data_IF_854052209925
#
_entry.id   IF_854052209925
#
_cell.length_a   1.000
_cell.length_b   1.000
_cell.length_c   1.000
_cell.angle_alpha   90.00
_cell.angle_beta   90.00
_cell.angle_gamma   90.00
#
_symmetry.space_group_name_H-M   'P 1'
#
loop_
_entity.id
_entity.type
_entity.pdbx_description
1 polymer ?
#
# COMPACT_ATOMS: atom_id res chain seq x y z
N UNK A 1 1.76 -48.14 -1.63
CA UNK A 1 0.95 -47.96 -1.16
C UNK A 1 0.06 -47.05 -1.18
N UNK A 2 -1.24 -47.17 -1.48
CA UNK A 2 -1.55 -45.64 -1.93
C UNK A 2 -2.34 -45.03 -0.27
N UNK A 3 -1.92 -43.74 -0.39
CA UNK A 3 -2.65 -43.28 0.96
C UNK A 3 -4.00 -42.89 0.84
N UNK A 4 -4.55 -42.58 2.02
CA UNK A 4 -5.96 -42.70 1.98
C UNK A 4 -6.85 -41.63 2.07
N UNK A 5 -7.84 -41.64 1.14
CA UNK A 5 -8.62 -40.40 0.72
C UNK A 5 -9.27 -39.44 1.85
N UNK A 6 -8.62 -38.21 2.26
CA UNK A 6 -9.52 -37.13 3.09
C UNK A 6 -10.61 -36.79 2.75
N UNK A 7 -11.39 -36.81 3.47
CA UNK A 7 -12.90 -36.15 3.60
C UNK A 7 -12.75 -34.87 3.34
N UNK A 8 -14.06 -34.86 2.60
CA UNK A 8 -14.59 -32.75 2.70
C UNK A 8 -14.59 -32.31 3.85
N UNK A 9 -14.04 -30.95 4.03
CA UNK A 9 -14.07 -30.24 5.52
C UNK A 9 -15.75 -29.63 5.41
N UNK A 10 -16.90 -30.11 5.07
CA UNK A 10 -17.89 -29.47 5.33
C UNK A 10 -18.63 -30.46 5.45
N UNK A 11 -17.82 -32.07 6.06
CA UNK A 11 -18.50 -32.90 7.01
C UNK A 11 -17.59 -33.15 8.27
N UNK A 12 -16.62 -31.53 9.08
CA UNK A 12 -16.58 -31.62 10.09
C UNK A 12 -17.78 -31.13 11.29
N UNK A 13 -18.02 -31.66 12.43
CA UNK A 13 -19.62 -31.27 13.25
C UNK A 13 -18.63 -30.20 13.86
N UNK A 14 -19.35 -29.07 13.82
CA UNK A 14 -19.49 -27.75 13.98
C UNK A 14 -19.78 -27.35 15.39
N UNK A 15 -19.09 -27.78 16.44
CA UNK A 15 -19.25 -27.80 17.94
C UNK A 15 -17.84 -27.18 18.92
N UNK A 16 -17.54 -25.66 17.75
CA UNK A 16 -16.65 -24.85 18.42
C UNK A 16 -17.19 -23.68 18.38
N UNK A 17 -18.24 -23.15 18.21
CA UNK A 17 -18.90 -21.15 18.08
C UNK A 17 -19.44 -21.15 18.97
N UNK A 18 -19.41 -21.02 20.40
CA UNK A 18 -19.82 -19.78 21.16
C UNK A 18 -18.50 -19.45 22.20
N UNK A 19 -18.01 -19.90 22.09
CA UNK A 19 -16.81 -19.79 23.74
C UNK A 19 -15.93 -18.71 23.16
N UNK A 20 -15.90 -17.77 21.97
CA UNK A 20 -14.72 -16.80 21.78
C UNK A 20 -15.82 -15.14 21.92
N UNK A 21 -17.13 -15.31 21.56
CA UNK A 21 -18.18 -14.35 22.04
C UNK A 21 -18.08 -13.85 23.34
N UNK A 22 -18.12 -14.78 24.23
CA UNK A 22 -17.65 -14.18 25.66
C UNK A 22 -16.61 -13.59 26.42
N UNK A 23 -15.72 -13.96 26.07
CA UNK A 23 -13.92 -13.45 26.42
C UNK A 23 -14.27 -12.29 25.71
N UNK A 24 -14.56 -11.79 24.72
CA UNK A 24 -14.58 -10.29 23.95
C UNK A 24 -15.04 -9.49 24.53
N UNK A 25 -16.79 -9.75 25.63
CA UNK A 25 -16.98 -9.05 26.11
C UNK A 25 -16.78 -8.52 27.55
N UNK A 26 -16.03 -9.08 28.12
CA UNK A 26 -15.19 -9.11 29.46
C UNK A 26 -13.97 -7.95 29.39
N UNK A 27 -13.31 -7.92 28.37
CA UNK A 27 -12.14 -7.01 28.21
C UNK A 27 -12.34 -5.10 27.89
N UNK A 28 -13.52 -5.06 27.27
CA UNK A 28 -14.22 -3.93 26.76
C UNK A 28 -15.01 -3.35 28.06
N UNK A 29 -15.45 -3.59 28.98
CA UNK A 29 -15.76 -2.98 30.29
C UNK A 29 -15.05 -2.54 31.46
N UNK A 30 -13.46 -2.38 31.07
CA UNK A 30 -12.49 -2.10 31.74
C UNK A 30 -12.41 -0.40 31.68
N UNK A 31 -13.01 0.03 30.01
CA UNK A 31 -12.28 1.32 30.02
C UNK A 31 -14.19 2.26 29.94
N UNK A 32 -14.49 1.94 29.86
CA UNK A 32 -16.27 2.74 30.36
C UNK A 32 -16.73 2.74 31.23
N UNK A 33 -16.48 1.94 32.19
CA UNK A 33 -16.81 2.14 33.77
C UNK A 33 -18.04 1.01 34.22
N UNK A 34 -19.07 1.26 34.75
CA UNK A 34 -20.12 0.08 35.17
C UNK A 34 -21.22 0.26 33.92
N UNK A 35 -21.50 1.59 33.48
CA UNK A 35 -22.28 2.06 32.67
C UNK A 35 -21.94 1.49 31.17
N UNK A 36 -20.84 1.57 30.67
CA UNK A 36 -20.08 0.44 29.87
C UNK A 36 -20.29 -1.00 30.21
N UNK A 37 -20.00 -1.77 31.19
CA UNK A 37 -20.10 -3.11 31.29
C UNK A 37 -21.52 -3.51 31.13
N UNK A 38 -22.36 -2.26 31.56
CA UNK A 38 -23.76 -2.68 31.65
C UNK A 38 -24.48 -3.40 29.88
N UNK A 39 -24.19 -2.75 29.57
CA UNK A 39 -24.40 -1.79 27.69
C UNK A 39 -24.12 -3.26 26.90
N UNK A 40 -22.86 -4.00 27.35
CA UNK A 40 -22.30 -5.11 26.98
C UNK A 40 -22.67 -6.32 27.62
N UNK A 41 -23.34 -6.27 28.57
CA UNK A 41 -23.96 -7.50 29.29
C UNK A 41 -25.53 -7.12 28.72
N UNK A 42 -26.43 -6.60 28.13
CA UNK A 42 -27.25 -6.03 27.51
C UNK A 42 -27.13 -6.98 26.33
N UNK A 43 -26.00 -6.58 25.10
CA UNK A 43 -25.96 -6.98 24.15
C UNK A 43 -25.24 -8.61 24.22
N UNK A 44 -24.97 -9.01 24.99
CA UNK A 44 -24.79 -10.59 25.16
C UNK A 44 -26.11 -11.09 25.54
N UNK A 45 -27.04 -10.71 25.98
CA UNK A 45 -28.45 -11.70 26.72
C UNK A 45 -29.09 -11.45 25.36
N UNK A 46 -28.84 -10.32 24.60
CA UNK A 46 -30.17 -9.73 23.35
C UNK A 46 -28.84 -11.08 22.37
N UNK A 47 -27.99 -11.01 22.00
CA UNK A 47 -27.16 -12.20 21.53
C UNK A 47 -27.85 -13.85 21.66
N UNK A 48 -27.92 -13.88 22.79
CA UNK A 48 -27.78 -15.36 23.56
C UNK A 48 -29.36 -15.22 23.15
N UNK A 49 -30.25 -14.15 23.67
CA UNK A 49 -31.84 -14.63 23.75
C UNK A 49 -32.06 -14.55 21.93
N UNK A 50 -31.70 -14.02 21.02
CA UNK A 50 -32.25 -14.00 19.93
C UNK A 50 -31.80 -15.29 19.19
N UNK A 51 -30.51 -15.98 19.31
CA UNK A 51 -30.17 -17.46 18.93
C UNK A 51 -31.06 -18.64 19.86
N UNK A 52 -31.42 -18.38 20.73
CA UNK A 52 -32.46 -19.15 21.28
C UNK A 52 -33.45 -19.25 20.73
N UNK A 53 -34.04 -18.28 20.66
CA UNK A 53 -35.61 -17.61 19.88
C UNK A 53 -35.44 -18.27 18.08
N UNK A 54 -34.15 -18.62 17.74
CA UNK A 54 -34.39 -18.79 16.42
C UNK A 54 -33.95 -20.31 16.05
N UNK A 55 -32.69 -20.72 16.80
CA UNK A 55 -32.80 -21.84 16.94
C UNK A 55 -33.41 -23.50 17.81
N UNK A 56 -33.90 -22.45 18.71
CA UNK A 56 -34.57 -23.44 19.98
C UNK A 56 -33.91 -24.18 20.47
N UNK A 57 -32.12 -24.18 20.33
CA UNK A 57 -31.46 -24.80 21.07
C UNK A 57 -30.92 -24.23 22.81
N UNK A 58 -31.23 -25.02 23.82
CA UNK A 58 -30.81 -24.56 24.92
C UNK A 58 -29.42 -23.85 25.26
N UNK A 59 -28.96 -22.58 25.54
CA UNK A 59 -28.03 -21.88 25.97
C UNK A 59 -27.15 -22.64 26.67
N UNK A 60 -25.62 -22.40 26.23
CA UNK A 60 -24.79 -23.55 27.10
C UNK A 60 -24.36 -22.97 28.41
N UNK A 61 -24.61 -23.96 29.73
CA UNK A 61 -25.05 -23.50 30.51
C UNK A 61 -25.92 -23.00 31.57
N UNK A 62 -27.06 -22.79 30.98
CA UNK A 62 -28.48 -22.23 31.32
C UNK A 62 -29.44 -23.24 31.14
N UNK A 63 -30.38 -23.99 31.95
CA UNK A 63 -31.33 -24.74 31.78
C UNK A 63 -32.02 -24.40 31.35
N UNK A 64 -32.76 -23.52 30.82
CA UNK A 64 -33.80 -23.01 30.46
C UNK A 64 -34.29 -22.98 29.41
N UNK A 65 -35.51 -24.11 29.19
CA UNK A 65 -36.17 -24.67 28.01
C UNK A 65 -37.53 -23.74 27.65
N UNK A 66 -37.52 -23.75 26.92
CA UNK A 66 -38.92 -22.92 26.34
C UNK A 66 -39.03 -22.10 25.75
N UNK A 67 -39.78 -21.14 24.59
CA UNK A 67 -39.08 -19.96 23.35
C UNK A 67 -39.34 -18.72 24.53
N UNK A 68 -40.34 -18.80 25.91
CA UNK A 68 -40.58 -17.73 26.47
C UNK A 68 -39.42 -16.97 27.49
N UNK A 69 -38.19 -18.32 27.44
CA UNK A 69 -37.45 -17.78 28.15
C UNK A 69 -36.05 -17.21 26.85
N UNK A 70 -36.04 -16.94 26.04
CA UNK A 70 -35.13 -16.83 24.96
C UNK A 70 -36.12 -15.11 24.68
N UNK A 71 -37.77 -15.06 24.99
CA UNK A 71 -38.09 -13.52 24.77
C UNK A 71 -38.02 -12.96 26.56
N UNK A 72 -37.70 -13.64 27.39
CA UNK A 72 -37.62 -13.02 28.86
C UNK A 72 -35.70 -12.52 28.42
N UNK A 73 -34.84 -13.13 28.26
CA UNK A 73 -33.60 -12.41 27.91
C UNK A 73 -33.48 -11.10 26.58
N UNK A 74 -34.17 -11.62 25.91
CA UNK A 74 -34.33 -10.35 24.85
C UNK A 74 -34.91 -9.09 25.80
N UNK A 75 -36.27 -8.93 26.40
CA UNK A 75 -36.78 -8.41 27.13
C UNK A 75 -35.48 -7.34 28.55
N UNK A 76 -34.98 -8.67 29.18
CA UNK A 76 -33.90 -7.89 29.75
C UNK A 76 -33.21 -7.31 29.62
N UNK A 77 -32.22 -7.79 28.54
CA UNK A 77 -31.19 -7.30 27.14
C UNK A 77 -31.40 -5.58 27.38
N UNK A 78 -32.80 -5.42 26.27
CA UNK A 78 -33.50 -3.77 26.96
C UNK A 78 -32.96 -3.30 28.16
N UNK A 79 -33.87 -3.56 28.94
CA UNK A 79 -33.74 -2.91 30.28
C UNK A 79 -32.71 -2.52 30.85
N UNK A 80 -31.23 -3.66 30.24
CA UNK A 80 -29.87 -3.23 31.09
C UNK A 80 -29.18 -2.66 30.21
N UNK A 81 -29.41 -2.45 29.05
CA UNK A 81 -28.98 -1.66 28.04
C UNK A 81 -28.71 -0.09 28.30
N UNK A 82 -30.43 -0.13 27.97
CA UNK A 82 -31.35 1.45 28.53
C UNK A 82 -30.41 1.67 29.64
N UNK A 83 -30.22 0.95 30.90
CA UNK A 83 -30.14 1.32 32.41
C UNK A 83 -28.38 1.71 32.52
N UNK A 84 -27.65 0.83 30.93
CA UNK A 84 -25.85 1.21 30.88
C UNK A 84 -25.91 2.24 30.37
N UNK A 85 -26.46 3.06 29.60
CA UNK A 85 -27.01 4.02 28.51
C UNK A 85 -26.67 5.23 29.48
N UNK A 86 -27.70 5.44 30.65
CA UNK A 86 -27.96 6.10 31.41
C UNK A 86 -26.88 6.94 32.22
N UNK A 87 -25.78 5.46 32.48
CA UNK A 87 -24.92 5.62 33.64
C UNK A 87 -23.57 5.78 32.87
N UNK A 88 -23.32 5.80 31.78
CA UNK A 88 -22.35 6.85 30.81
C UNK A 88 -22.30 8.36 31.15
N UNK A 89 -20.90 8.74 31.22
CA UNK A 89 -20.51 9.95 32.00
C UNK A 89 -21.29 10.91 30.12
N UNK A 90 -20.93 11.99 30.56
CA UNK A 90 -21.90 13.12 29.58
C UNK A 90 -20.42 13.36 28.79
N UNK A 91 -20.45 12.98 27.36
CA UNK A 91 -19.21 13.48 26.33
C UNK A 91 -19.36 15.17 26.63
N UNK A 92 -18.13 15.52 27.25
CA UNK A 92 -17.85 16.60 27.18
C UNK A 92 -17.52 17.01 26.10
N UNK A 93 -17.93 18.00 25.17
CA UNK A 93 -17.76 18.47 23.75
C UNK A 93 -17.90 19.50 24.23
N UNK A 94 -16.62 20.39 24.93
CA UNK A 94 -16.20 21.62 24.47
C UNK A 94 -15.10 22.19 23.92
N UNK A 95 -15.15 23.34 23.03
CA UNK A 95 -13.73 23.64 21.95
C UNK A 95 -13.05 24.52 23.54
N UNK A 96 -12.13 23.67 23.58
CA UNK A 96 -10.96 24.58 24.49
C UNK A 96 -10.27 25.81 24.18
N UNK A 97 -11.24 27.17 24.48
CA UNK A 97 -10.44 28.12 24.33
C UNK A 97 -9.64 28.31 25.25
N UNK A 98 -8.39 28.87 25.19
CA UNK A 98 -7.18 28.88 25.87
C UNK A 98 -7.48 29.74 27.23
N UNK A 99 -7.24 29.06 28.48
CA UNK A 99 -7.65 30.20 29.35
C UNK A 99 -5.84 30.45 30.29
N UNK A 100 -6.13 32.05 30.26
CA UNK A 100 -5.34 32.59 30.33
C UNK A 100 -4.25 32.26 31.86
N UNK A 101 -3.19 31.68 31.71
CA UNK A 101 -2.38 32.14 33.50
C UNK A 101 -1.70 33.69 33.52
N UNK A 102 -2.11 34.17 34.35
CA UNK A 102 -1.66 35.11 35.38
C UNK A 102 0.26 35.68 34.91
N UNK A 103 0.77 36.48 34.29
CA UNK A 103 1.99 37.32 34.49
C UNK A 103 1.72 37.85 35.50
N UNK A 104 2.58 37.74 36.35
CA UNK A 104 3.37 38.91 37.52
C UNK A 104 4.50 39.34 37.31
N UNK A 105 5.01 40.41 36.86
CA UNK A 105 5.66 41.65 36.17
C UNK A 105 6.84 41.47 37.82
N UNK A 106 7.89 41.46 36.70
CA UNK A 106 9.45 42.57 36.95
C UNK A 106 10.31 42.77 35.73
N UNK A 107 9.65 43.77 35.63
CA UNK A 107 10.77 44.84 34.82
C UNK A 107 11.98 44.73 34.47
N UNK A 108 12.32 45.45 33.25
CA UNK A 108 13.55 45.89 32.60
C UNK A 108 15.03 46.28 32.65
N UNK A 109 15.27 45.98 31.52
CA UNK A 109 16.31 46.48 30.67
C UNK A 109 16.24 46.31 29.16
N UNK A 110 16.37 47.35 28.73
CA UNK A 110 16.53 47.91 27.11
C UNK A 110 17.66 48.14 27.19
N UNK A 111 18.91 47.42 26.10
CA UNK A 111 19.70 48.32 25.41
C UNK A 111 19.91 47.36 23.84
N UNK A 112 20.01 48.82 22.80
CA UNK A 112 19.81 48.44 21.22
C UNK A 112 21.36 48.31 20.97
N UNK A 113 21.62 48.25 19.61
CA UNK A 113 22.36 48.58 18.41
C UNK A 113 23.94 47.71 18.37
N UNK A 114 24.00 47.50 17.51
CA UNK A 114 25.34 47.12 16.39
C UNK A 114 26.19 48.32 16.37
N UNK A 115 27.31 47.72 16.31
CA UNK A 115 28.33 48.49 15.31
C UNK A 115 29.47 47.37 14.20
N UNK A 116 29.10 48.38 13.11
CA UNK A 116 29.58 47.93 11.78
C UNK A 116 31.11 48.54 12.30
N UNK A 117 31.99 47.37 11.66
CA UNK A 117 33.44 48.39 10.86
C UNK A 117 33.48 48.11 9.25
N UNK A 118 34.12 49.20 8.74
CA UNK A 118 34.28 49.72 7.77
C UNK A 118 35.65 49.00 7.28
N UNK A 119 36.39 49.04 6.08
CA UNK A 119 37.61 48.29 5.44
C UNK A 119 38.91 49.41 5.41
N UNK A 120 39.66 48.58 5.37
CA UNK A 120 41.17 48.75 4.41
C UNK A 120 42.28 49.86 5.07
N UNK A 121 43.34 49.20 4.99
CA UNK A 121 44.58 49.01 3.27
C UNK A 121 45.44 47.52 2.90
N UNK A 122 45.22 47.63 1.72
CA UNK A 122 45.76 47.40 0.30
C UNK A 122 48.02 46.51 0.34
N UNK A 123 47.97 45.73 -0.03
CA UNK A 123 49.10 45.64 -0.80
C UNK A 123 48.80 45.15 -1.87
N UNK A 124 49.85 45.30 -2.75
CA UNK A 124 49.37 44.62 -4.37
C UNK A 124 50.99 44.32 -4.64
N UNK A 125 50.63 42.85 -5.26
CA UNK A 125 51.76 42.41 -5.85
C UNK A 125 51.13 41.70 -7.28
N UNK A 126 51.19 42.15 -8.15
CA UNK A 126 51.42 41.75 -9.75
C UNK A 126 50.80 40.29 -10.51
N UNK A 127 50.34 41.00 -11.87
CA UNK A 127 50.49 39.81 -12.72
C UNK A 127 51.21 39.12 -13.23
N UNK A 128 51.26 37.84 -13.35
CA UNK A 128 51.81 37.24 -13.89
C UNK A 128 51.21 35.62 -14.70
N UNK A 129 50.66 36.80 -16.18
CA UNK A 129 50.05 35.46 -16.96
C UNK A 129 50.94 34.20 -16.98
N UNK A 130 50.55 33.17 -17.06
CA UNK A 130 51.19 32.17 -17.82
C UNK A 130 50.83 30.88 -17.86
N UNK A 131 50.08 31.04 -19.46
CA UNK A 131 49.91 30.32 -20.42
C UNK A 131 50.32 28.90 -19.93
N UNK A 132 48.90 27.75 -19.75
CA UNK A 132 49.11 26.56 -19.81
C UNK A 132 48.44 25.89 -20.70
N UNK A 133 48.79 26.13 -22.47
CA UNK A 133 48.69 25.27 -23.46
C UNK A 133 48.79 23.64 -22.84
N UNK A 134 47.94 22.97 -23.93
CA UNK A 134 47.49 22.13 -23.65
C UNK A 134 49.08 21.28 -24.13
N UNK A 135 49.36 19.82 -23.26
CA UNK A 135 49.95 19.10 -23.38
C UNK A 135 49.22 17.43 -22.87
N UNK A 136 49.29 17.16 -24.57
CA UNK A 136 48.34 15.54 -24.37
C UNK A 136 49.18 14.68 -23.81
N UNK A 137 48.49 14.21 -23.20
CA UNK A 137 49.10 12.53 -22.57
C UNK A 137 47.91 11.89 -22.16
N UNK A 138 47.48 11.12 -23.56
CA UNK A 138 46.40 10.38 -23.57
C UNK A 138 46.63 9.05 -22.75
N UNK A 139 46.64 8.81 -21.80
CA UNK A 139 46.25 7.87 -21.05
C UNK A 139 44.79 7.36 -21.57
N UNK A 140 44.48 6.38 -22.19
CA UNK A 140 43.26 6.12 -22.58
C UNK A 140 42.93 5.38 -21.37
N UNK A 141 41.85 6.10 -20.41
CA UNK A 141 41.06 5.77 -19.74
C UNK A 141 39.16 5.48 -20.20
N UNK A 142 38.92 4.21 -20.80
CA UNK A 142 37.63 4.00 -21.64
C UNK A 142 36.32 4.69 -21.01
N UNK A 143 36.37 6.21 -21.61
CA UNK A 143 35.10 7.19 -21.51
C UNK A 143 34.33 5.84 -21.44
N UNK A 144 33.66 5.27 -22.23
CA UNK A 144 32.49 4.00 -22.47
C UNK A 144 32.77 3.53 -21.30
N UNK A 145 33.63 2.56 -20.43
CA UNK A 145 33.29 2.34 -19.42
C UNK A 145 32.94 3.08 -18.17
N UNK A 146 33.59 4.12 -18.17
CA UNK A 146 33.20 5.41 -16.79
C UNK A 146 32.09 6.13 -17.09
N UNK A 147 31.31 6.11 -18.13
CA UNK A 147 29.75 6.09 -18.69
C UNK A 147 28.73 5.09 -18.67
N UNK A 148 29.57 3.71 -18.60
CA UNK A 148 28.83 2.77 -18.72
C UNK A 148 28.35 2.47 -17.21
N UNK A 149 29.70 2.66 -16.09
CA UNK A 149 29.42 2.64 -14.85
C UNK A 149 28.85 3.63 -14.32
N UNK A 150 28.62 4.75 -14.83
CA UNK A 150 27.60 6.47 -14.39
C UNK A 150 26.42 5.76 -14.70
N UNK A 151 25.98 5.20 -15.72
CA UNK A 151 24.96 4.62 -16.54
C UNK A 151 24.11 3.62 -15.21
N UNK A 152 25.08 2.73 -15.25
CA UNK A 152 24.98 1.67 -14.47
C UNK A 152 24.88 1.95 -12.96
N UNK A 153 25.28 3.23 -12.12
CA UNK A 153 25.03 3.51 -11.08
C UNK A 153 23.97 4.20 -10.68
N UNK A 154 23.61 5.63 -11.84
CA UNK A 154 22.54 6.20 -12.09
C UNK A 154 21.39 5.07 -12.32
N UNK A 155 21.21 4.06 -13.20
CA UNK A 155 20.21 2.85 -12.99
C UNK A 155 20.38 1.69 -11.52
N UNK A 156 21.02 2.67 -10.69
CA UNK A 156 20.74 1.99 -9.28
C UNK A 156 20.48 3.26 -8.13
N UNK A 157 19.83 4.24 -8.50
CA UNK A 157 19.23 5.34 -7.57
C UNK A 157 18.07 5.29 -7.72
N UNK A 158 17.65 5.23 -6.51
CA UNK A 158 16.17 5.31 -6.40
C UNK A 158 15.49 6.20 -7.20
N UNK A 159 16.41 7.29 -7.00
CA UNK A 159 15.51 8.83 -7.36
C UNK A 159 15.80 8.74 -8.53
N UNK A 160 16.42 8.75 -9.25
CA UNK A 160 16.91 8.19 -10.81
C UNK A 160 15.26 7.56 -11.37
N UNK A 161 15.20 6.09 -11.16
CA UNK A 161 14.31 4.98 -11.18
C UNK A 161 12.83 5.90 -11.28
N UNK A 162 12.79 6.87 -9.91
CA UNK A 162 11.62 7.42 -9.69
C UNK A 162 11.24 8.68 -10.71
N UNK A 163 12.08 9.30 -11.15
CA UNK A 163 11.79 10.05 -12.32
C UNK A 163 11.13 9.07 -13.75
N UNK A 164 11.49 8.07 -14.23
CA UNK A 164 11.12 7.31 -14.89
C UNK A 164 9.48 6.61 -14.86
N UNK A 165 9.42 6.46 -13.67
CA UNK A 165 7.82 5.62 -13.03
C UNK A 165 6.91 6.99 -14.02
N UNK A 166 6.17 6.03 -14.46
CA UNK A 166 5.07 7.00 -14.93
C UNK A 166 3.69 7.14 -14.27
N UNK A 167 3.70 8.70 -14.33
CA UNK A 167 2.02 8.92 -13.25
C UNK A 167 1.01 8.98 -13.71
N UNK A 168 -0.07 8.01 -13.07
CA UNK A 168 -1.44 7.86 -14.00
C UNK A 168 -2.27 7.93 -12.74
N UNK A 169 -3.82 8.27 -12.84
CA UNK A 169 -4.61 7.72 -11.92
C UNK A 169 -4.95 6.12 -11.41
N UNK A 170 -5.23 6.40 -10.41
CA UNK A 170 -5.82 4.66 -10.08
C UNK A 170 -6.99 4.38 -10.48
N UNK A 171 -6.45 2.86 -11.12
CA UNK A 171 -8.24 2.57 -12.00
C UNK A 171 -8.64 0.61 -11.58
N UNK A 172 -9.85 0.31 -11.96
CA UNK A 172 -10.22 -0.71 -11.48
C UNK A 172 -10.25 -1.21 -9.99
N UNK A 173 -10.20 -0.36 -9.26
CA UNK A 173 -10.64 -0.69 -7.11
C UNK A 173 -11.58 -1.81 -7.00
N UNK A 174 -12.70 -1.70 -8.02
CA UNK A 174 -13.83 -2.35 -7.68
C UNK A 174 -13.83 -3.78 -7.89
N UNK A 175 -13.04 -4.01 -8.93
CA UNK A 175 -12.54 -5.56 -9.51
C UNK A 175 -11.53 -5.85 -9.65
N UNK A 176 -10.98 -5.39 -8.36
CA UNK A 176 -9.60 -5.78 -7.46
C UNK A 176 -10.07 -7.77 -6.97
N UNK A 177 -9.40 -8.68 -7.71
CA UNK A 177 -9.14 -10.22 -7.04
C UNK A 177 -7.79 -10.35 -6.26
N UNK A 178 -7.82 -10.39 -5.22
CA UNK A 178 -6.73 -10.70 -4.42
C UNK A 178 -6.12 -12.21 -4.64
N UNK A 179 -7.08 -12.87 -5.20
CA UNK A 179 -6.70 -14.56 -5.05
C UNK A 179 -5.97 -14.91 -6.61
N UNK A 180 -6.32 -13.70 -7.15
CA UNK A 180 -5.06 -13.59 -8.87
C UNK A 180 -3.62 -14.17 -8.64
N UNK A 181 -3.32 -13.52 -7.18
CA UNK A 181 -1.98 -13.37 -7.02
C UNK A 181 -0.89 -14.49 -6.47
N UNK A 182 -2.10 -15.48 -6.10
CA UNK A 182 -1.45 -17.06 -5.46
C UNK A 182 -0.61 -17.33 -4.63
N UNK A 183 -0.58 -16.25 -4.13
CA UNK A 183 0.51 -16.05 -3.03
C UNK A 183 0.80 -16.74 -1.46
N UNK A 184 0.18 -18.04 -1.42
CA UNK A 184 -0.64 -18.84 -0.12
C UNK A 184 0.64 -20.16 -0.32
N UNK A 185 1.02 -20.67 -1.79
CA UNK A 185 1.40 -21.61 -2.01
C UNK A 185 2.65 -21.99 -3.32
N UNK A 186 2.81 -20.56 -3.66
CA UNK A 186 4.00 -20.72 -4.41
C UNK A 186 5.17 -20.59 -4.25
N UNK A 187 6.70 -21.90 -4.73
CA UNK A 187 7.60 -22.25 -4.32
C UNK A 187 8.65 -21.63 -5.56
N UNK A 188 8.75 -20.58 -5.24
CA UNK A 188 9.12 -19.55 -6.48
C UNK A 188 10.92 -20.13 -7.39
N UNK A 189 11.73 -20.16 -5.76
CA UNK A 189 13.07 -21.24 -6.20
C UNK A 189 13.00 -22.35 -6.37
N UNK A 190 11.78 -23.62 -6.40
CA UNK A 190 12.03 -24.58 -6.31
C UNK A 190 12.89 -25.41 -5.22
N UNK A 191 12.94 -24.70 -3.66
CA UNK A 191 13.54 -25.15 -2.64
C UNK A 191 13.06 -26.52 -1.77
N UNK A 192 11.53 -25.98 -2.07
CA UNK A 192 10.47 -26.84 -1.46
C UNK A 192 9.53 -26.30 0.09
N UNK A 193 10.07 -24.93 -0.03
CA UNK A 193 9.62 -23.94 0.98
C UNK A 193 8.66 -23.42 0.25
N UNK A 194 7.50 -22.64 1.26
CA UNK A 194 6.66 -21.58 0.52
C UNK A 194 7.27 -20.51 0.50
N UNK A 195 7.17 -19.47 0.15
CA UNK A 195 7.61 -18.18 0.10
C UNK A 195 7.34 -17.57 1.54
N UNK A 196 6.72 -17.59 2.25
CA UNK A 196 6.13 -16.85 3.39
C UNK A 196 7.28 -17.52 4.68
N UNK A 197 7.77 -18.84 4.66
CA UNK A 197 8.77 -19.59 4.85
C UNK A 197 10.22 -18.95 4.99
N UNK A 198 10.53 -18.52 3.39
CA UNK A 198 11.33 -17.97 3.12
C UNK A 198 11.90 -16.26 3.18
N UNK A 199 10.85 -15.96 3.41
CA UNK A 199 11.00 -14.57 3.99
C UNK A 199 11.06 -14.41 5.29
N UNK A 200 10.59 -15.46 6.17
CA UNK A 200 10.82 -15.42 7.68
C UNK A 200 12.44 -16.00 7.96
N UNK A 201 12.97 -17.13 7.12
CA UNK A 201 14.22 -17.52 7.35
C UNK A 201 14.95 -16.19 7.14
N UNK A 202 15.15 -15.61 5.82
CA UNK A 202 15.76 -14.63 5.40
C UNK A 202 15.79 -13.57 6.17
N UNK A 203 14.11 -13.48 7.41
CA UNK A 203 14.44 -11.35 7.91
C UNK A 203 14.41 -12.02 9.67
N UNK A 204 14.72 -13.00 9.68
CA UNK A 204 14.26 -13.22 11.32
C UNK A 204 15.91 -13.72 11.68
N UNK A 205 16.40 -13.24 12.84
CA UNK A 205 17.90 -13.93 13.20
C UNK A 205 17.18 -15.29 14.72
N UNK A 206 17.89 -16.32 14.68
CA UNK A 206 18.05 -17.01 16.05
C UNK A 206 16.24 -17.87 15.47
N UNK A 207 16.61 -18.50 14.21
CA UNK A 207 15.70 -19.38 13.63
C UNK A 207 15.77 -20.60 13.92
N UNK A 208 14.55 -21.27 14.30
CA UNK A 208 14.13 -22.70 14.28
C UNK A 208 12.76 -23.32 13.75
N UNK A 209 13.13 -24.68 13.50
CA UNK A 209 12.10 -24.64 12.22
C UNK A 209 11.30 -25.98 13.18
N UNK A 210 10.35 -26.06 12.97
CA UNK A 210 9.11 -27.11 13.34
C UNK A 210 9.31 -28.66 12.93
N UNK A 211 10.20 -28.50 11.52
CA UNK A 211 10.69 -29.80 11.17
C UNK A 211 11.90 -29.63 9.57
N UNK A 212 12.35 -30.38 9.83
CA UNK A 212 13.36 -30.14 8.71
C UNK A 212 14.02 -28.38 8.23
N UNK A 213 13.89 -27.93 7.37
CA UNK A 213 14.98 -26.23 6.74
C UNK A 213 13.69 -25.48 6.43
N UNK A 214 12.52 -25.98 6.26
CA UNK A 214 11.26 -24.82 5.58
C UNK A 214 10.43 -24.14 6.66
N UNK A 215 9.97 -25.24 7.75
CA UNK A 215 8.32 -24.84 8.24
C UNK A 215 9.51 -24.28 10.15
N UNK A 216 9.65 -22.27 9.45
CA UNK A 216 10.01 -21.97 10.87
C UNK A 216 9.16 -22.13 11.92
N UNK A 217 9.38 -21.84 12.68
CA UNK A 217 8.98 -21.99 14.26
C UNK A 217 8.99 -20.84 15.24
N UNK A 218 9.82 -20.66 14.97
CA UNK A 218 10.10 -18.98 16.22
C UNK A 218 11.24 -18.41 15.10
N UNK A 219 11.71 -17.48 15.71
CA UNK A 219 12.73 -16.45 15.52
C UNK A 219 12.15 -15.23 16.09
N UNK A 220 13.60 -14.14 15.83
CA UNK A 220 13.40 -12.32 16.53
C UNK A 220 13.62 -11.70 14.91
N UNK A 221 12.84 -10.41 15.07
CA UNK A 221 12.61 -9.57 14.01
C UNK A 221 13.28 -8.86 14.46
N UNK A 222 14.99 -8.02 14.38
CA UNK A 222 15.53 -6.74 14.86
C UNK A 222 16.40 -6.05 14.16
N UNK A 223 16.19 -4.60 13.61
CA UNK A 223 14.79 -4.37 14.35
C UNK A 223 13.65 -4.90 13.43
N UNK A 224 12.11 -4.76 13.31
CA UNK A 224 11.40 -4.38 12.43
C UNK A 224 11.17 -3.84 11.75
N UNK A 225 11.25 -3.66 10.50
CA UNK A 225 11.52 -2.57 9.27
C UNK A 225 10.38 -1.47 9.93
N UNK A 226 8.86 -1.39 10.50
CA UNK A 226 7.90 -1.39 10.32
C UNK A 226 7.41 -0.21 11.90
N UNK A 227 8.55 -1.32 12.74
CA UNK A 227 8.02 -0.58 14.08
C UNK A 227 9.23 -0.15 14.76
N UNK A 228 10.23 -0.21 14.42
CA UNK A 228 11.39 -0.13 14.78
C UNK A 228 11.94 -1.03 16.02
N UNK A 229 11.48 -2.08 16.24
CA UNK A 229 10.98 -2.49 17.73
C UNK A 229 11.68 -3.97 17.11
N UNK A 230 12.33 -4.74 18.43
CA UNK A 230 12.63 -6.26 18.47
C UNK A 230 11.06 -6.79 18.56
N UNK A 231 10.71 -7.92 17.56
CA UNK A 231 9.60 -8.71 17.97
C UNK A 231 9.99 -9.77 17.53
N UNK A 232 9.41 -10.93 18.63
CA UNK A 232 9.77 -12.31 18.62
C UNK A 232 8.71 -12.46 17.89
N UNK A 233 9.07 -13.56 16.68
CA UNK A 233 8.47 -15.03 16.32
C UNK A 233 7.73 -15.77 16.90
N UNK A 234 6.78 -16.20 16.91
CA UNK A 234 6.27 -17.97 16.84
C UNK A 234 5.28 -18.73 15.72
N UNK A 235 5.38 -19.17 15.42
CA UNK A 235 4.53 -20.02 14.81
C UNK A 235 3.06 -20.08 15.09
N UNK A 236 3.09 -20.05 15.94
CA UNK A 236 1.82 -20.01 17.14
C UNK A 236 1.03 -18.70 17.53
N UNK A 237 2.11 -17.41 17.77
CA UNK A 237 1.41 -15.67 17.64
C UNK A 237 0.92 -15.15 15.98
N UNK A 238 0.46 -14.33 15.84
CA UNK A 238 0.24 -13.09 14.90
C UNK A 238 0.99 -12.24 14.75
N UNK A 239 2.17 -12.27 15.26
CA UNK A 239 3.07 -11.21 16.19
C UNK A 239 3.50 -10.39 15.01
N UNK A 240 4.04 -11.22 13.80
CA UNK A 240 4.88 -10.39 12.06
C UNK A 240 3.45 -11.53 11.13
N UNK A 241 3.74 -10.39 10.21
CA UNK A 241 2.82 -11.04 8.76
C UNK A 241 4.02 -11.02 7.69
N UNK A 242 3.93 -11.16 6.72
CA UNK A 242 4.38 -11.00 5.41
C UNK A 242 3.98 -10.16 4.94
N UNK A 243 4.57 -8.36 4.74
CA UNK A 243 4.27 -7.66 3.95
C UNK A 243 4.54 -7.65 2.22
N UNK A 244 3.67 -7.05 1.87
CA UNK A 244 4.17 -6.82 0.38
C UNK A 244 3.86 -5.34 0.49
N UNK A 245 4.85 -4.67 0.01
CA UNK A 245 5.90 -3.60 0.39
C UNK A 245 4.62 -2.75 -0.50
N UNK A 246 5.08 -3.21 -2.02
CA UNK A 246 3.81 -2.45 -3.38
C UNK A 246 2.57 -3.35 -2.62
N UNK A 247 1.41 -3.54 -2.29
CA UNK A 247 0.70 -4.32 -1.44
C UNK A 247 0.18 -4.78 -2.84
N UNK A 248 -0.83 -5.85 -3.19
CA UNK A 248 -1.49 -6.49 -4.09
C UNK A 248 -2.49 -5.76 -4.38
N UNK A 249 -3.14 -4.74 -3.72
CA UNK A 249 -4.39 -3.69 -4.04
C UNK A 249 -3.69 -2.46 -4.79
N UNK A 250 -2.94 -2.02 -4.09
CA UNK A 250 -1.86 -0.93 -4.77
C UNK A 250 -1.78 -1.63 -6.20
N UNK A 251 -0.96 -2.52 -6.63
CA UNK A 251 -0.59 -3.33 -7.51
C UNK A 251 -2.01 -3.54 -8.59
N UNK A 252 -2.81 -3.84 -8.15
CA UNK A 252 -4.24 -3.90 -8.85
C UNK A 252 -4.46 -2.78 -9.44
N UNK A 253 -4.70 -1.73 -8.66
CA UNK A 253 -4.78 -0.50 -9.12
C UNK A 253 -4.10 0.46 -10.41
N UNK A 254 -2.64 -0.12 -10.10
CA UNK A 254 -1.84 0.33 -10.87
C UNK A 254 -1.53 0.09 -11.98
N UNK A 255 -2.20 -1.40 -12.34
CA UNK A 255 -1.40 -1.74 -13.63
C UNK A 255 -1.99 -3.78 -13.50
N UNK A 256 -1.70 -3.79 -12.60
CA UNK A 256 -1.63 -5.63 -12.78
C UNK A 256 -2.93 -6.14 -12.84
N UNK A 257 -4.34 -5.78 -13.05
CA UNK A 257 -5.13 -6.23 -13.46
C UNK A 257 -4.97 -6.31 -15.08
N UNK A 258 -4.08 -5.98 -15.61
CA UNK A 258 -3.96 -6.63 -16.64
C UNK A 258 -2.77 -7.59 -16.86
N UNK A 259 -2.34 -7.81 -16.41
CA UNK A 259 -1.13 -8.88 -16.44
C UNK A 259 -2.01 -10.46 -16.90
N UNK A 260 -0.66 -11.49 -17.37
CA UNK A 260 -1.05 -12.39 -17.44
C UNK A 260 -0.87 -13.14 -16.10
N UNK A 261 -1.98 -14.52 -15.54
CA UNK A 261 -1.53 -14.71 -14.41
C UNK A 261 0.05 -15.41 -13.62
N UNK A 262 0.50 -15.58 -14.90
CA UNK A 262 2.13 -15.87 -14.52
C UNK A 262 2.63 -14.67 -13.69
N UNK A 263 2.78 -13.25 -14.22
CA UNK A 263 3.15 -12.21 -13.61
C UNK A 263 2.59 -11.97 -12.42
N UNK A 264 1.13 -12.07 -12.22
CA UNK A 264 0.54 -11.69 -11.11
C UNK A 264 0.98 -12.81 -9.65
N UNK A 265 1.19 -13.53 -10.38
CA UNK A 265 1.84 -14.80 -9.32
C UNK A 265 3.48 -14.29 -8.97
N UNK A 266 4.12 -14.01 -10.15
CA UNK A 266 5.56 -13.75 -9.66
C UNK A 266 5.42 -12.76 -8.69
N UNK A 267 4.70 -11.61 -8.91
CA UNK A 267 4.64 -10.29 -8.41
C UNK A 267 4.22 -10.32 -6.66
N UNK A 268 3.16 -11.72 -6.79
CA UNK A 268 2.96 -11.84 -5.05
C UNK A 268 3.54 -12.80 -4.57
N UNK A 269 4.80 -13.13 -5.11
CA UNK A 269 6.17 -14.09 -4.60
C UNK A 269 7.16 -14.19 -4.49
N UNK A 270 7.27 -12.29 -5.01
CA UNK A 270 8.94 -11.61 -5.20
C UNK A 270 9.52 -11.11 -3.86
N UNK A 271 10.27 -12.11 -3.52
CA UNK A 271 11.15 -11.77 -2.26
C UNK A 271 11.81 -10.26 -2.07
N UNK A 272 11.60 -9.67 -3.74
CA UNK A 272 11.92 -7.95 -3.66
C UNK A 272 10.75 -7.56 -2.61
N UNK A 273 9.25 -7.62 -3.53
CA UNK A 273 8.50 -7.27 -2.44
C UNK A 273 7.58 -7.72 -1.36
N UNK A 274 8.44 -8.55 -0.47
CA UNK A 274 8.11 -9.12 0.31
C UNK A 274 9.14 -8.62 1.93
N UNK A 275 8.34 -8.55 2.88
CA UNK A 275 9.01 -8.93 4.32
C UNK A 275 8.11 -8.79 5.23
N UNK A 276 9.26 -9.49 6.41
CA UNK A 276 9.00 -10.22 8.03
C UNK A 276 8.53 -8.33 8.58
N UNK A 277 7.34 -8.20 8.45
CA UNK A 277 6.98 -6.56 9.79
C UNK A 277 6.15 -7.07 10.90
N UNK A 278 5.37 -6.26 11.70
CA UNK A 278 4.89 -6.25 12.67
C UNK A 278 3.40 -5.93 11.92
N UNK A 279 2.62 -6.73 12.10
CA UNK A 279 1.31 -7.28 11.87
C UNK A 279 0.11 -6.59 12.07
N UNK A 280 0.37 -5.34 12.94
CA UNK A 280 -0.66 -4.33 13.56
C UNK A 280 0.05 -3.19 12.52
N UNK A 281 0.53 -2.99 12.34
CA UNK A 281 0.90 -2.31 11.20
C UNK A 281 1.10 -2.58 9.98
N UNK A 282 1.12 -3.57 9.56
CA UNK A 282 1.27 -4.75 8.41
C UNK A 282 -0.17 -4.42 7.95
N UNK A 283 -1.16 -4.16 9.08
CA UNK A 283 -2.94 -4.26 8.44
C UNK A 283 -3.23 -3.08 8.63
N UNK A 284 -2.66 -1.86 9.49
CA UNK A 284 -3.04 -0.58 9.43
C UNK A 284 -2.25 0.08 7.74
N UNK A 285 -1.36 -0.34 6.98
CA UNK A 285 -0.86 -0.11 6.01
C UNK A 285 -2.16 -0.25 4.94
N UNK A 286 -2.77 -1.28 5.27
CA UNK A 286 -3.89 -2.11 4.25
C UNK A 286 -3.36 -2.18 2.91
N UNK A 287 -4.04 -1.58 1.42
CA UNK A 287 -3.53 -1.40 0.13
C UNK A 287 -3.34 -0.05 0.06
N UNK A 288 -2.98 0.80 1.01
CA UNK A 288 -2.37 2.80 0.70
C UNK A 288 -0.83 2.12 0.10
N UNK A 289 -1.07 3.23 -0.76
CA UNK A 289 0.64 3.76 -1.07
C UNK A 289 1.41 4.72 -0.48
N UNK A 290 2.19 5.18 -1.00
CA UNK A 290 3.56 5.79 0.12
C UNK A 290 3.06 7.20 0.02
N UNK A 291 2.12 7.74 -0.37
CA UNK A 291 1.50 9.06 -0.41
C UNK A 291 0.43 8.78 1.53
N UNK A 292 -0.42 7.69 1.01
CA UNK A 292 -1.39 7.55 2.25
C UNK A 292 -0.49 7.21 3.71
N UNK A 293 0.63 6.12 3.33
CA UNK A 293 1.00 5.04 4.53
C UNK A 293 2.24 5.02 4.12
N UNK A 294 3.41 5.70 5.29
CA UNK A 294 4.72 5.38 5.26
C UNK A 294 5.03 4.79 6.68
N UNK A 295 5.96 4.03 6.76
CA UNK A 295 6.06 2.87 7.98
C UNK A 295 6.48 4.03 9.26
N UNK A 296 5.84 3.62 10.44
CA UNK A 296 6.12 4.83 11.95
C UNK A 296 8.25 4.98 12.40
N UNK A 297 8.14 3.37 11.71
CA UNK A 297 10.26 3.85 11.94
C UNK A 297 10.51 4.73 10.57
N UNK A 298 10.73 5.98 10.34
CA UNK A 298 11.01 6.76 10.06
C UNK A 298 12.47 6.29 9.51
N UNK A 299 13.68 5.84 10.10
CA UNK A 299 15.23 5.20 9.71
C UNK A 299 14.50 4.55 8.47
N UNK A 300 13.54 3.84 8.36
CA UNK A 300 13.64 2.40 7.28
C UNK A 300 12.76 3.70 6.21
N UNK A 301 12.46 4.53 6.16
CA UNK A 301 11.54 5.95 4.77
C UNK A 301 12.40 5.72 3.78
N UNK A 302 13.65 5.86 3.75
CA UNK A 302 14.61 5.70 2.39
C UNK A 302 14.22 4.55 1.84
N UNK A 303 14.42 3.12 2.64
CA UNK A 303 14.66 1.75 2.04
C UNK A 303 13.18 1.18 1.76
N UNK A 304 12.07 1.73 2.35
CA UNK A 304 10.66 1.81 2.14
C UNK A 304 10.25 1.67 0.67
N UNK A 305 10.65 3.37 0.50
CA UNK A 305 10.32 3.74 -1.13
C UNK A 305 11.58 3.33 -2.10
N UNK A 306 12.39 3.41 -2.00
CA UNK A 306 13.50 2.46 -2.66
C UNK A 306 12.55 1.06 -3.35
N UNK A 307 12.47 0.37 -2.34
CA UNK A 307 11.67 -0.80 -2.63
C UNK A 307 10.30 -0.53 -3.18
N UNK A 308 9.57 0.23 -2.99
CA UNK A 308 8.28 0.32 -3.78
C UNK A 308 8.68 1.10 -5.21
N UNK A 309 9.82 1.72 -5.70
CA UNK A 309 10.24 2.40 -6.70
C UNK A 309 10.89 1.21 -7.62
N UNK A 310 11.40 0.47 -6.66
CA UNK A 310 12.15 -0.37 -7.51
C UNK A 310 11.65 -2.16 -8.69
N UNK A 311 10.27 -2.09 -7.16
CA UNK A 311 9.11 -3.17 -7.61
C UNK A 311 8.19 -2.48 -8.58
N UNK A 312 7.69 -1.25 -8.29
CA UNK A 312 6.54 -0.29 -9.26
C UNK A 312 7.43 -0.31 -10.75
N UNK A 313 8.63 -0.09 -10.87
CA UNK A 313 9.64 -0.11 -11.41
C UNK A 313 9.86 -1.32 -13.04
N UNK A 314 10.47 -2.32 -11.85
CA UNK A 314 10.36 -3.51 -12.55
C UNK A 314 9.24 -3.97 -13.41
N UNK A 315 7.78 -4.06 -12.33
CA UNK A 315 6.80 -4.70 -12.73
C UNK A 315 5.97 -3.75 -13.60
N UNK A 316 6.22 -2.26 -14.17
CA UNK A 316 6.18 -1.20 -14.79
C UNK A 316 4.38 -1.34 -14.67
N UNK A 317 4.48 -0.56 -13.12
CA UNK A 317 3.38 -0.28 -12.68
C UNK A 317 3.84 1.36 -12.33
N UNK A 318 2.19 1.79 -12.59
CA UNK A 318 2.25 3.18 -12.71
C UNK A 318 2.41 3.92 -11.03
N UNK A 319 2.42 4.94 -10.76
CA UNK A 319 2.50 5.78 -9.52
C UNK A 319 1.15 7.01 -9.94
N UNK A 320 0.87 7.64 -8.61
CA UNK A 320 0.16 8.84 -8.42
C UNK A 320 0.70 10.25 -8.52
N UNK A 321 0.57 10.80 -8.82
CA UNK A 321 1.08 12.62 -8.42
C UNK A 321 1.91 12.80 -7.16
N UNK A 322 0.53 12.17 -6.20
CA UNK A 322 1.32 12.54 -4.87
C UNK A 322 1.45 11.10 -4.17
N UNK A 323 1.85 10.30 -4.45
CA UNK A 323 2.84 8.68 -4.72
C UNK A 323 4.11 9.71 -4.86
N UNK A 324 4.66 10.10 -5.90
CA UNK A 324 5.71 10.08 -6.75
C UNK A 324 6.44 11.55 -5.79
N UNK A 325 5.69 12.90 -5.41
CA UNK A 325 6.15 13.51 -5.02
C UNK A 325 6.24 13.46 -3.33
N UNK A 326 5.48 12.51 -2.64
CA UNK A 326 6.32 11.87 -1.66
C UNK A 326 7.47 11.10 -1.46
N UNK A 327 7.69 9.70 -2.40
CA UNK A 327 8.61 9.21 -2.47
C UNK A 327 10.05 10.28 -3.12
N UNK A 328 9.95 11.30 -3.68
CA UNK A 328 10.70 12.10 -4.15
C UNK A 328 11.27 13.01 -2.69
N UNK A 329 10.35 13.54 -1.56
CA UNK A 329 10.38 14.57 -0.78
C UNK A 329 11.27 13.19 0.33
N UNK A 330 10.97 11.78 0.71
CA UNK A 330 11.58 11.20 0.98
C UNK A 330 13.34 11.12 0.51
N UNK A 331 13.22 10.78 -0.46
CA UNK A 331 14.24 10.56 -1.34
C UNK A 331 15.13 11.64 -1.08
N UNK A 332 15.10 13.01 -1.05
CA UNK A 332 15.58 14.64 -0.81
C UNK A 332 16.32 14.18 0.66
N UNK A 333 15.94 13.36 1.37
CA UNK A 333 16.87 13.49 2.63
C UNK A 333 17.94 11.79 2.93
N UNK A 334 17.66 11.63 1.61
CA UNK A 334 18.35 10.41 1.28
C UNK A 334 18.97 9.98 -0.31
N UNK A 335 19.76 10.85 -1.34
CA UNK A 335 19.85 10.71 -2.49
C UNK A 335 20.63 10.42 -3.61
N UNK A 336 21.52 9.43 -2.54
CA UNK A 336 21.96 7.94 -2.66
C UNK A 336 21.71 6.57 -2.72
N UNK A 337 20.21 6.89 -1.82
CA UNK A 337 19.72 5.80 -1.93
C UNK A 337 19.73 4.70 -2.75
N UNK A 338 20.04 3.16 -2.82
CA UNK A 338 20.22 2.72 -3.81
C UNK A 338 18.37 1.70 -4.14
N UNK A 339 18.30 1.84 -5.12
CA UNK A 339 17.50 0.16 -5.47
C UNK A 339 17.74 -1.07 -4.62
N UNK A 340 16.43 -1.68 -4.48
CA UNK A 340 17.08 -3.14 -3.73
C UNK A 340 17.91 -4.48 -4.98
N UNK A 341 18.29 -4.96 -4.77
CA UNK A 341 19.21 -6.17 -5.60
C UNK A 341 17.71 -6.63 -6.26
N UNK A 342 18.22 -7.43 -7.25
CA UNK A 342 17.23 -7.47 -8.16
C UNK A 342 16.04 -6.95 -9.10
N UNK A 343 16.44 -5.18 -8.53
CA UNK A 343 15.42 -4.23 -9.36
C UNK A 343 16.22 -4.12 -10.82
N UNK A 344 15.20 -4.41 -12.12
CA UNK A 344 15.93 -4.88 -13.58
C UNK A 344 15.05 -3.54 -14.09
N UNK A 345 15.77 -3.14 -14.98
CA UNK A 345 15.30 -1.75 -15.68
C UNK A 345 14.49 -3.25 -16.55
N UNK A 346 13.40 -2.49 -17.12
CA UNK A 346 12.77 -3.41 -18.32
C UNK A 346 13.44 -3.15 -19.58
N UNK A 347 14.31 -4.34 -20.09
CA UNK A 347 15.07 -4.02 -21.16
C UNK A 347 13.82 -3.91 -22.08
N UNK A 348 13.84 -2.48 -22.88
CA UNK A 348 12.79 -1.89 -23.91
C UNK A 348 12.68 -2.92 -24.72
N UNK A 349 11.22 -2.90 -24.31
CA UNK A 349 10.63 -4.32 -25.13
C UNK A 349 10.99 -4.43 -26.52
N UNK A 350 12.05 -5.18 -26.87
CA UNK A 350 12.82 -4.59 -28.58
C UNK A 350 11.53 -5.38 -29.41
N UNK A 351 10.65 -5.12 -29.93
CA UNK A 351 9.53 -5.46 -30.90
C UNK A 351 10.25 -6.43 -31.79
N UNK A 352 9.24 -7.36 -31.62
CA UNK A 352 9.25 -8.75 -31.74
C UNK A 352 9.77 -8.94 -33.14
N UNK A 353 11.01 -9.97 -32.97
CA UNK A 353 11.96 -9.75 -34.25
C UNK A 353 10.69 -10.34 -35.18
N UNK A 354 11.07 -9.16 -36.41
CA UNK A 354 9.87 -9.95 -37.42
C UNK A 354 10.47 -11.34 -37.69
N UNK A 355 9.05 -12.13 -38.11
CA UNK A 355 8.97 -13.52 -38.35
C UNK A 355 9.93 -13.78 -39.20
N UNK A 356 10.69 -14.84 -38.52
CA UNK A 356 11.60 -15.38 -39.74
C UNK A 356 10.75 -16.29 -40.52
N UNK A 357 10.69 -16.21 -41.67
CA UNK A 357 9.89 -16.92 -42.56
C UNK A 357 11.51 -18.32 -42.77
N UNK A 358 10.53 -19.21 -42.07
CA UNK A 358 10.75 -20.63 -42.27
C UNK A 358 10.53 -21.28 -43.35
N UNK A 359 11.90 -21.07 -44.01
CA UNK A 359 11.26 -22.07 -45.65
C UNK A 359 11.55 -23.79 -44.99
N UNK A 360 10.44 -23.85 -45.41
CA UNK A 360 9.78 -25.75 -45.36
C UNK A 360 9.34 -26.38 -46.64
N UNK A 361 10.22 -26.59 -47.48
CA UNK A 361 10.16 -27.68 -48.12
C UNK A 361 9.76 -28.18 -49.68
N UNK A 362 10.81 -28.96 -49.85
CA UNK A 362 10.86 -29.18 -51.46
C UNK A 362 9.71 -30.40 -51.73
N UNK A 363 9.18 -29.88 -53.30
CA UNK A 363 8.49 -31.03 -54.18
C UNK A 363 7.48 -31.77 -53.63
N UNK A 364 6.47 -32.51 -54.71
CA UNK A 364 6.59 -32.74 -56.04
C UNK A 364 5.24 -32.22 -56.71
N UNK A 365 4.76 -32.22 -57.75
CA UNK A 365 3.37 -32.67 -58.35
C UNK A 365 2.22 -31.98 -59.38
N UNK A 366 3.31 -32.23 -60.71
CA UNK A 366 3.15 -31.55 -61.56
C UNK A 366 1.22 -31.48 -62.41
N UNK A 367 0.99 -30.02 -63.19
CA UNK A 367 -0.45 -30.34 -63.96
C UNK A 367 -0.30 -29.35 -64.64
N UNK A 368 -0.49 -29.09 -65.47
CA UNK A 368 -0.76 -27.63 -66.19
C UNK A 368 -2.07 -27.33 -66.70
N UNK A 369 -2.06 -25.46 -67.08
CA UNK A 369 -2.95 -24.85 -67.70
C UNK A 369 -4.29 -24.64 -67.82
N UNK A 370 -4.92 -23.41 -67.69
CA UNK A 370 -4.50 -22.71 -68.24
C UNK A 370 -5.30 -20.95 -68.10
N UNK A 371 -5.17 -20.12 -68.49
CA UNK A 371 -5.22 -18.59 -68.04
C UNK A 371 -6.13 -17.58 -68.31
N UNK A 372 -6.48 -16.82 -67.11
CA UNK A 372 -7.20 -15.73 -66.95
C UNK A 372 -8.18 -15.22 -67.19
N UNK A 373 -9.15 -14.68 -66.22
CA UNK A 373 -10.06 -13.94 -66.33
C UNK A 373 -9.86 -13.16 -65.16
N UNK A 374 -10.51 -11.75 -65.70
CA UNK A 374 -10.27 -10.52 -64.73
C UNK A 374 -11.40 -10.43 -63.99
N UNK A 375 -10.97 -9.31 -63.12
CA UNK A 375 -12.46 -8.68 -61.73
C UNK A 375 -11.01 -7.61 -61.20
N UNK A 376 -12.03 -6.61 -61.04
CA UNK A 376 -11.78 -5.13 -61.33
C UNK A 376 -11.26 -4.35 -59.84
N UNK A 377 -10.78 -3.58 -60.11
CA UNK A 377 -9.94 -2.45 -59.13
C UNK A 377 -10.86 -1.92 -58.03
N UNK A 378 -10.33 -2.49 -56.98
CA UNK A 378 -11.00 -1.20 -55.55
C UNK A 378 -10.56 -0.08 -55.39
N UNK A 379 -11.30 1.39 -55.69
CA UNK A 379 -11.39 2.53 -55.29
C UNK A 379 -10.42 2.58 -53.81
N UNK A 380 -9.05 3.33 -53.86
CA UNK A 380 -8.57 3.58 -52.15
C UNK A 380 -9.28 4.68 -51.62
N UNK A 381 -9.54 3.94 -50.73
CA UNK A 381 -10.08 4.52 -49.19
C UNK A 381 -9.56 6.23 -48.88
N UNK A 382 -10.28 7.04 -48.36
CA UNK A 382 -9.79 8.37 -48.25
C UNK A 382 -9.01 8.57 -47.23
N UNK A 383 -7.90 9.27 -46.81
CA UNK A 383 -6.59 9.12 -46.20
C UNK A 383 -7.79 10.15 -44.74
N UNK A 384 -7.96 9.48 -43.18
CA UNK A 384 -8.33 10.11 -42.35
C UNK A 384 -7.52 11.47 -42.27
N UNK A 385 -8.58 12.27 -42.23
CA UNK A 385 -8.11 13.57 -41.18
C UNK A 385 -7.20 13.56 -39.95
N UNK A 386 -6.06 14.19 -39.16
CA UNK A 386 -5.61 14.44 -38.27
C UNK A 386 -6.81 14.76 -36.37
N UNK A 387 -6.51 13.87 -35.69
CA UNK A 387 -7.32 14.28 -34.76
C UNK A 387 -7.22 15.90 -34.03
N UNK A 388 -7.89 16.50 -33.47
CA UNK A 388 -7.08 17.55 -32.94
C UNK A 388 -6.55 17.51 -31.70
N UNK A 389 -6.10 18.23 -31.48
CA UNK A 389 -5.21 18.58 -30.47
C UNK A 389 -5.84 18.63 -28.59
N UNK A 390 -5.52 17.75 -27.98
CA UNK A 390 -6.31 17.53 -26.70
C UNK A 390 -6.08 18.61 -26.04
N UNK A 391 -6.59 19.25 -25.06
CA UNK A 391 -6.93 20.47 -24.49
C UNK A 391 -5.79 20.47 -23.52
N UNK A 392 -5.22 21.84 -23.24
CA UNK A 392 -4.03 21.82 -22.18
C UNK A 392 -4.87 22.24 -20.72
N UNK A 393 -4.13 21.15 -19.51
CA UNK A 393 -4.12 20.71 -18.32
C UNK A 393 -4.78 21.72 -17.98
N UNK A 394 -5.90 22.36 -17.04
CA UNK A 394 -6.06 23.28 -16.36
C UNK A 394 -4.52 23.95 -15.45
N UNK A 395 -4.23 25.10 -14.99
CA UNK A 395 -3.62 25.32 -13.89
C UNK A 395 -3.66 24.96 -12.82
N UNK A 396 -2.54 24.39 -12.11
CA UNK A 396 -2.42 23.86 -10.69
C UNK A 396 -3.50 24.86 -9.23
N UNK A 397 -4.52 24.30 -8.84
CA UNK A 397 -5.19 25.06 -8.20
C UNK A 397 -4.24 24.32 -6.64
N UNK A 398 -4.29 26.03 -6.27
CA UNK A 398 -3.30 25.59 -4.82
C UNK A 398 -3.63 24.27 -3.99
N UNK A 399 -2.94 23.75 -2.61
CA UNK A 399 -3.41 22.83 -1.97
C UNK A 399 -4.35 23.21 -1.11
N UNK A 400 -5.82 22.95 -0.99
CA UNK A 400 -6.90 23.86 -0.38
C UNK A 400 -7.01 23.07 1.39
N UNK A 401 -6.25 21.72 1.65
CA UNK A 401 -5.84 21.62 2.91
C UNK A 401 -6.90 20.50 3.54
N UNK A 402 -7.31 21.02 4.67
CA UNK A 402 -8.33 20.62 5.44
C UNK A 402 -9.07 21.39 5.52
N UNK A 403 -9.02 22.52 4.73
CA UNK A 403 -10.05 23.47 4.61
C UNK A 403 -11.69 23.34 4.29
N UNK A 404 -11.75 22.23 4.32
CA UNK A 404 -13.31 21.71 3.69
C UNK A 404 -13.60 20.38 4.85
N UNK A 405 -14.89 20.45 5.25
CA UNK A 405 -15.70 18.90 5.84
C UNK A 405 -17.14 18.79 5.05
N UNK A 406 -17.61 17.47 5.67
CA UNK A 406 -18.95 16.92 4.75
C UNK A 406 -19.92 18.29 5.21
N UNK A 407 -19.89 18.62 6.57
CA UNK A 407 -20.93 19.93 6.85
C UNK A 407 -21.04 21.01 6.04
N UNK A 408 -19.70 20.89 5.27
CA UNK A 408 -19.78 22.68 4.63
C UNK A 408 -20.43 22.48 3.11
N UNK A 409 -21.04 21.31 2.47
CA UNK A 409 -21.70 20.90 1.71
C UNK A 409 -23.10 20.64 1.25
N UNK A 410 -24.11 20.93 0.93
CA UNK A 410 -25.35 20.81 1.13
C UNK A 410 -25.78 19.61 0.23
N UNK A 411 -25.23 19.09 -0.70
CA UNK A 411 -25.39 17.94 -1.32
C UNK A 411 -24.12 16.68 -1.33
N UNK A 412 -24.23 15.72 -2.10
CA UNK A 412 -23.34 14.75 -1.96
C UNK A 412 -22.48 15.26 -2.96
N UNK A 413 -23.25 15.58 -4.07
CA UNK A 413 -22.79 15.89 -6.03
C UNK A 413 -21.88 17.35 -4.96
N UNK A 414 -21.96 18.18 -4.66
CA UNK A 414 -21.51 19.17 -4.50
C UNK A 414 -20.14 18.75 -3.26
N UNK A 415 -20.02 17.66 -2.65
CA UNK A 415 -18.71 17.16 -1.98
C UNK A 415 -18.29 16.28 -3.09
N UNK A 416 -18.42 15.61 -3.86
CA UNK A 416 -17.85 14.67 -4.73
C UNK A 416 -17.40 15.61 -6.06
N UNK A 417 -17.79 16.60 -6.49
CA UNK A 417 -17.31 17.60 -7.56
C UNK A 417 -15.72 18.33 -6.71
N UNK A 418 -16.00 18.90 -5.53
CA UNK A 418 -14.91 19.38 -5.16
C UNK A 418 -14.38 18.00 -4.23
N UNK A 419 -14.22 17.08 -3.96
CA UNK A 419 -13.48 15.85 -3.74
C UNK A 419 -12.20 15.20 -5.21
N UNK A 420 -13.04 15.11 -6.07
CA UNK A 420 -12.53 14.89 -7.49
C UNK A 420 -11.66 15.83 -8.29
N UNK A 421 -11.86 17.27 -7.84
CA UNK A 421 -11.30 18.24 -7.90
C UNK A 421 -9.63 18.20 -7.62
N UNK A 422 -9.49 17.73 -5.96
CA UNK A 422 -8.33 17.54 -5.46
C UNK A 422 -7.93 16.31 -5.79
N UNK A 423 -8.83 15.42 -5.43
CA UNK A 423 -8.28 14.21 -5.35
C UNK A 423 -7.07 13.25 -6.53
N UNK A 424 -6.53 13.79 -7.44
CA UNK A 424 -5.85 13.83 -8.27
C UNK A 424 -4.75 14.53 -7.88
N UNK A 425 -4.72 15.33 -7.45
CA UNK A 425 -3.31 16.46 -7.39
C UNK A 425 -2.94 16.49 -5.63
N UNK A 426 -3.63 15.59 -4.58
CA UNK A 426 -3.98 15.92 -3.27
C UNK A 426 -4.39 14.91 -2.44
N UNK A 427 -4.99 14.04 -3.14
CA UNK A 427 -5.56 12.87 -2.31
C UNK A 427 -7.13 13.12 -1.85
N UNK A 428 -7.27 12.91 -0.68
CA UNK A 428 -8.52 13.24 0.38
C UNK A 428 -7.98 13.95 1.17
N UNK A 429 -7.40 15.15 1.00
CA UNK A 429 -6.61 16.39 1.40
C UNK A 429 -7.12 16.94 2.43
N UNK A 430 -8.52 16.63 2.46
CA UNK A 430 -9.56 17.52 3.47
C UNK A 430 -10.60 16.40 4.82
N UNK A 431 -10.10 14.73 4.03
CA UNK A 431 -10.44 14.01 4.85
C UNK A 431 -12.47 13.74 4.93
N UNK A 432 -12.96 13.58 3.65
CA UNK A 432 -14.26 13.72 3.27
C UNK A 432 -14.58 12.19 3.02
N UNK A 433 -13.73 11.45 2.51
CA UNK A 433 -14.21 10.07 2.38
C UNK A 433 -13.42 8.87 3.73
N UNK A 434 -14.15 8.79 5.01
CA UNK A 434 -13.70 8.61 6.16
C UNK A 434 -13.32 6.94 5.77
N UNK A 435 -14.61 6.02 5.55
CA UNK A 435 -13.98 4.65 5.54
C UNK A 435 -13.19 4.43 3.80
N UNK A 436 -12.55 5.20 3.29
CA UNK A 436 -11.62 5.00 2.02
C UNK A 436 -12.36 4.47 0.76
N UNK A 437 -13.58 4.10 0.67
CA UNK A 437 -14.11 3.69 -0.64
C UNK A 437 -14.14 3.97 -1.97
N UNK A 438 -13.75 5.31 -1.77
CA UNK A 438 -14.25 6.14 -3.33
C UNK A 438 -15.40 7.43 -3.33
N UNK A 439 -16.18 6.94 -2.49
CA UNK A 439 -17.37 7.62 -1.72
C UNK A 439 -17.23 8.86 -0.96
N UNK A 440 -17.11 9.88 -0.98
CA UNK A 440 -16.75 11.64 -0.27
C UNK A 440 -18.20 11.50 0.44
N UNK A 441 -18.39 11.85 2.13
CA UNK A 441 -19.73 12.16 2.45
C UNK A 441 -20.67 11.19 2.47
N UNK A 442 -21.16 10.05 2.36
CA UNK A 442 -21.72 9.55 2.07
C UNK A 442 -22.92 9.85 3.11
N UNK A 443 -22.60 10.42 4.14
CA UNK A 443 -23.97 10.94 4.92
C UNK A 443 -24.69 12.14 4.23
N UNK A 444 -24.10 12.64 3.28
CA UNK A 444 -25.05 13.87 2.57
C UNK A 444 -26.35 13.12 1.58
N UNK A 445 -27.07 14.25 1.24
CA UNK A 445 -28.27 14.17 0.18
C UNK A 445 -27.89 13.34 -0.40
N UNK A 446 -28.32 12.24 -1.21
CA UNK A 446 -27.72 11.87 -2.68
C UNK A 446 -26.59 10.97 -2.85
N UNK A 447 -25.92 10.40 -2.12
CA UNK A 447 -24.88 9.71 -2.20
C UNK A 447 -25.41 8.41 -2.84
N UNK A 448 -24.61 7.69 -3.25
CA UNK A 448 -24.61 6.37 -3.97
C UNK A 448 -25.10 5.16 -2.90
#
# INVERSE_FOLDING_TARGET
>A
MSPPAQRPWWQRPANAIPLAGNTLLFLFGLVGGLGGALVMLGIGLLLGGLWHLLTGKPLPGLRLRGRRWGAALTGLAFVVTLTGGSLLPPSSDTPNAPAASTSTTRTTAKSTATPTPTPTPTEDVEDDEVNLAAADTSTGLDTTAGTAALQAAIGQSALVALAELTVDIPTHAASYDRDAFGYRAYDTDHNGCDVRNDVLARDLTDVTYTSGNCKVATGTLNPDPYSGKTTAFTSAASTLDIDHVVSLGDAWISGAWAWDADTQHQFGNDPMNTLAVDSGLNRAKSNDNAARWLPPNTTFDCQYVAIQIGVKYTYGLTVTQAEKDTMASVLAGCPDQPLPEGSALPTAVQPPPAPVSEDTSSARGSSANPPAAAAPATEPEPAAEPAPAAPAAPAPVGNPGDSKNCGDFATWADANAWFQTYLPAYGDVAGLDADNDGIPCESLPGAP
#
